data_IF_666654438748
#
_entry.id   IF_666654438748
#
_cell.length_a   1.000
_cell.length_b   1.000
_cell.length_c   1.000
_cell.angle_alpha   90.00
_cell.angle_beta   90.00
_cell.angle_gamma   90.00
#
_symmetry.space_group_name_H-M   'P 1'
#
loop_
_entity.id
_entity.type
_entity.pdbx_description
1 polymer ?
#
# COMPACT_ATOMS: atom_id res chain seq x y z
N UNK A 1 -2.48 22.06 3.95
CA UNK A 1 -1.43 21.31 3.01
C UNK A 1 -2.20 19.80 2.99
N UNK A 2 -2.55 19.60 1.45
CA UNK A 2 -2.46 17.93 1.25
C UNK A 2 -1.67 17.58 1.31
N UNK A 3 -0.38 16.64 2.32
CA UNK A 3 0.54 15.68 2.24
C UNK A 3 0.34 14.89 1.20
N UNK A 4 0.59 14.97 -0.20
CA UNK A 4 0.84 14.18 -1.02
C UNK A 4 2.39 13.28 -0.64
N UNK A 5 2.68 12.21 0.37
CA UNK A 5 3.80 12.03 0.48
C UNK A 5 3.62 10.56 -0.54
N UNK A 6 4.34 11.07 -1.95
CA UNK A 6 4.49 9.87 -2.48
C UNK A 6 4.72 8.70 -2.16
N UNK A 7 3.71 7.78 -2.62
CA UNK A 7 3.83 6.30 -1.77
C UNK A 7 5.43 5.71 -1.60
N UNK A 8 5.61 5.67 -0.53
CA UNK A 8 6.75 5.08 -0.33
C UNK A 8 7.01 3.54 -1.04
N UNK A 9 8.27 3.06 -1.11
CA UNK A 9 7.87 1.72 -1.52
C UNK A 9 7.97 0.53 -0.17
N UNK A 10 6.74 -0.32 -0.40
CA UNK A 10 6.68 -0.82 0.52
C UNK A 10 7.69 -1.25 1.59
N UNK A 11 7.92 -1.54 3.14
CA UNK A 11 8.97 -2.49 3.15
C UNK A 11 9.16 -3.78 3.52
N UNK A 12 8.27 -4.21 2.78
CA UNK A 12 8.31 -6.07 2.08
C UNK A 12 7.98 -5.84 0.87
N UNK A 13 8.01 -7.20 0.34
CA UNK A 13 7.26 -7.64 -0.93
C UNK A 13 6.36 -8.13 -0.58
N UNK A 14 5.15 -7.69 -1.23
CA UNK A 14 4.01 -8.43 -1.37
C UNK A 14 4.30 -9.46 -1.86
N UNK A 15 3.15 -10.35 -1.48
CA UNK A 15 2.70 -11.83 -1.95
C UNK A 15 2.19 -11.73 -3.26
N UNK A 16 2.22 -12.49 -4.01
CA UNK A 16 1.03 -12.93 -5.32
C UNK A 16 -0.14 -12.70 -4.64
N UNK A 17 -0.77 -12.78 -3.88
CA UNK A 17 -2.15 -12.43 -3.43
C UNK A 17 -2.77 -10.98 -2.92
N UNK A 18 -1.38 -10.50 -2.55
CA UNK A 18 -1.54 -9.13 -1.87
C UNK A 18 -1.86 -8.09 -3.06
N UNK A 19 -1.16 -9.00 -4.51
CA UNK A 19 -0.76 -7.69 -5.78
C UNK A 19 -2.08 -7.45 -6.40
N UNK A 20 -3.47 -8.31 -6.15
CA UNK A 20 -4.77 -8.17 -6.39
C UNK A 20 -5.19 -6.95 -5.83
N UNK A 21 -4.82 -6.50 -4.43
CA UNK A 21 -5.55 -5.41 -3.55
C UNK A 21 -4.55 -3.89 -4.12
N UNK A 22 -5.34 -3.49 -5.11
CA UNK A 22 -4.82 -2.32 -5.69
C UNK A 22 -5.24 -0.90 -4.95
N UNK A 23 -4.36 -0.23 -4.49
CA UNK A 23 -4.98 1.07 -4.45
C UNK A 23 -4.67 2.38 -4.96
N UNK A 24 -5.72 3.17 -4.76
CA UNK A 24 -5.09 4.76 -4.88
C UNK A 24 -4.97 5.04 -3.79
N UNK A 25 -5.56 5.58 -2.93
CA UNK A 25 -5.06 6.23 -1.43
C UNK A 25 -4.87 5.09 -0.15
N UNK A 26 -4.68 6.20 0.65
CA UNK A 26 -4.63 5.25 2.22
C UNK A 26 -5.54 5.09 3.02
N UNK A 27 -6.67 5.79 2.55
CA UNK A 27 -8.01 5.06 3.20
C UNK A 27 -9.45 4.06 2.24
N UNK A 28 -8.28 3.86 0.82
CA UNK A 28 -9.03 2.95 0.16
C UNK A 28 -8.82 1.26 0.47
N UNK A 29 -7.63 1.19 2.02
CA UNK A 29 -7.42 0.04 2.67
C UNK A 29 -7.59 -0.02 3.77
N UNK A 30 -7.97 -1.08 4.05
CA UNK A 30 -9.03 -1.48 5.51
C UNK A 30 -7.88 -0.96 6.73
N UNK A 31 -8.36 -1.30 8.07
CA UNK A 31 -7.91 -0.45 9.51
C UNK A 31 -6.45 -1.53 8.93
N UNK A 32 -5.28 -0.63 9.12
CA UNK A 32 -4.16 -1.37 9.68
C UNK A 32 -3.12 -1.91 8.06
N UNK A 33 -3.66 -1.92 7.33
CA UNK A 33 -3.52 -1.46 5.63
C UNK A 33 -2.47 -0.10 5.34
N UNK A 34 -1.87 0.12 4.74
CA UNK A 34 -1.08 0.96 3.97
C UNK A 34 -1.11 0.94 2.54
N UNK A 35 -1.46 1.76 1.71
CA UNK A 35 -0.96 2.06 0.63
C UNK A 35 0.49 2.02 -0.32
N UNK A 36 0.75 1.40 -0.47
CA UNK A 36 2.74 1.57 -0.54
C UNK A 36 3.15 0.80 -1.86
N UNK A 37 3.73 1.63 -2.53
CA UNK A 37 4.20 0.75 -4.01
C UNK A 37 5.35 -0.11 -3.74
N UNK A 38 5.38 -0.91 -4.94
CA UNK A 38 5.24 -2.21 -4.87
C UNK A 38 5.77 -3.09 -6.40
N UNK A 39 6.95 -3.89 -6.45
CA UNK A 39 6.41 -4.45 -7.76
C UNK A 39 5.07 -4.13 -8.34
N UNK A 40 4.46 -4.57 -7.94
CA UNK A 40 2.93 -5.22 -8.54
C UNK A 40 2.47 -3.38 -8.60
N UNK A 41 2.91 -2.46 -8.27
CA UNK A 41 2.42 -0.89 -8.32
C UNK A 41 1.80 -0.61 -7.19
N UNK A 42 0.83 0.12 -6.71
CA UNK A 42 0.27 0.51 -5.63
C UNK A 42 -0.66 -0.29 -5.51
N UNK A 43 -0.01 -1.17 -4.03
CA UNK A 43 -0.82 -1.72 -3.15
C UNK A 43 -1.41 -1.66 -1.56
N UNK A 44 -2.72 -2.23 -1.08
CA UNK A 44 -2.53 -2.22 0.50
C UNK A 44 -1.61 -3.22 0.78
N UNK A 45 -0.73 -3.13 1.55
CA UNK A 45 0.21 -3.72 2.14
C UNK A 45 -0.34 -3.63 3.58
N UNK A 46 -0.96 -4.84 4.51
CA UNK A 46 -0.55 -4.50 5.83
C UNK A 46 0.91 -4.45 6.30
N UNK A 47 0.48 -3.54 7.36
CA UNK A 47 1.67 -3.06 8.03
C UNK A 47 0.91 -3.25 9.77
N UNK A 48 2.09 -4.37 10.04
CA UNK A 48 2.00 -4.83 11.47
C UNK A 48 2.55 -3.85 11.92
N UNK A 49 1.63 -2.83 12.49
CA UNK A 49 2.35 -2.20 14.20
C UNK A 49 3.18 -3.27 14.97
#
# INVERSE_FOLDING_TARGET
VSVYTKPRYCARNPAFKECRRKCKYSWDCDTGYECCFSVCGKICLFIRQ
#
